data_IF_575214045177
#
_entry.id   IF_575214045177
#
_cell.length_a   1.000
_cell.length_b   1.000
_cell.length_c   1.000
_cell.angle_alpha   90.00
_cell.angle_beta   90.00
_cell.angle_gamma   90.00
#
_symmetry.space_group_name_H-M   'P 1'
#
loop_
_entity.id
_entity.type
_entity.pdbx_description
1 polymer ?
#
# COMPACT_ATOMS: atom_id res chain seq x y z
N UNK A 1 -2.80 -22.05 -15.88
CA UNK A 1 -2.05 -21.42 -14.76
C UNK A 1 -2.99 -22.15 -13.17
N UNK A 2 -1.57 -22.26 -12.18
CA UNK A 2 -2.35 -22.59 -11.01
C UNK A 2 -1.93 -21.45 -10.40
N UNK A 3 -2.88 -21.50 -9.06
CA UNK A 3 -3.20 -20.13 -8.42
C UNK A 3 -3.50 -21.19 -6.98
N UNK A 4 -2.41 -20.13 -5.99
CA UNK A 4 -2.53 -20.74 -4.72
C UNK A 4 -2.73 -19.51 -3.82
N UNK A 5 -3.86 -19.62 -2.72
CA UNK A 5 -4.23 -18.54 -2.24
C UNK A 5 -4.91 -19.22 -0.66
N UNK A 6 -4.35 -18.11 0.29
CA UNK A 6 -4.12 -18.37 1.72
C UNK A 6 -4.92 -16.98 2.41
N UNK A 7 -6.39 -17.41 2.64
CA UNK A 7 -7.31 -16.98 3.00
C UNK A 7 -6.82 -16.39 5.06
N UNK A 8 -5.87 -16.88 5.45
CA UNK A 8 -5.28 -16.95 6.80
C UNK A 8 -6.21 -16.61 7.73
N UNK A 9 -7.09 -17.70 7.69
CA UNK A 9 -8.21 -18.10 8.79
C UNK A 9 -9.44 -17.17 8.42
N UNK A 10 -9.45 -16.56 7.64
CA UNK A 10 -10.73 -15.39 7.49
C UNK A 10 -11.25 -15.46 6.62
N UNK A 11 -12.56 -14.29 6.24
CA UNK A 11 -13.60 -14.69 5.75
C UNK A 11 -13.76 -15.27 4.09
N UNK A 12 -12.71 -15.30 3.68
CA UNK A 12 -12.30 -15.76 2.35
C UNK A 12 -12.22 -17.11 1.77
N UNK A 13 -12.11 -17.74 3.02
CA UNK A 13 -12.09 -18.93 2.88
C UNK A 13 -13.24 -19.74 2.24
N UNK A 14 -14.60 -19.45 2.57
CA UNK A 14 -15.57 -19.43 1.66
C UNK A 14 -15.86 -18.93 0.21
N UNK A 15 -15.34 -18.08 -0.15
CA UNK A 15 -15.07 -17.91 -1.24
C UNK A 15 -14.48 -18.38 -2.60
N UNK A 16 -13.52 -18.61 -2.41
CA UNK A 16 -12.68 -19.30 -3.28
C UNK A 16 -12.84 -20.42 -4.14
N UNK A 17 -13.44 -21.68 -3.44
CA UNK A 17 -14.32 -22.74 -4.12
C UNK A 17 -15.30 -21.92 -4.66
N UNK A 18 -16.21 -21.55 -4.49
CA UNK A 18 -17.42 -20.83 -5.22
C UNK A 18 -16.96 -20.28 -6.92
N UNK A 19 -15.94 -19.34 -6.50
CA UNK A 19 -15.50 -18.44 -7.51
C UNK A 19 -14.26 -19.40 -8.42
N UNK A 20 -13.63 -20.51 -7.79
CA UNK A 20 -13.06 -21.63 -8.75
C UNK A 20 -13.67 -22.53 -9.87
N UNK A 21 -14.98 -22.94 -9.13
CA UNK A 21 -16.15 -23.45 -10.02
C UNK A 21 -16.56 -22.25 -10.93
N UNK A 22 -17.14 -21.32 -10.60
CA UNK A 22 -17.73 -20.48 -11.33
C UNK A 22 -16.89 -20.08 -12.18
N UNK A 23 -15.91 -19.14 -12.69
CA UNK A 23 -14.99 -18.87 -13.55
C UNK A 23 -13.75 -19.92 -14.18
N UNK A 24 -13.65 -22.02 -13.76
CA UNK A 24 -12.89 -22.60 -14.32
C UNK A 24 -11.41 -22.17 -13.99
N UNK A 25 -11.78 -21.69 -13.17
CA UNK A 25 -10.06 -21.02 -12.36
C UNK A 25 -9.29 -22.64 -11.41
N UNK A 26 -8.11 -22.74 -11.83
CA UNK A 26 -7.22 -23.44 -10.90
C UNK A 26 -6.82 -23.24 -9.97
N UNK A 27 -7.58 -22.92 -8.77
CA UNK A 27 -7.63 -22.49 -7.31
C UNK A 27 -6.92 -23.54 -6.54
N UNK A 28 -5.92 -23.72 -5.78
CA UNK A 28 -5.82 -24.25 -4.64
C UNK A 28 -5.04 -23.52 -3.45
N UNK A 29 -6.43 -23.67 -2.15
CA UNK A 29 -5.99 -22.99 -0.57
C UNK A 29 -5.53 -23.63 0.03
N UNK A 30 -4.98 -22.85 0.44
CA UNK A 30 -3.17 -23.92 1.60
C UNK A 30 -3.75 -24.05 2.67
N UNK A 31 -4.54 -23.03 3.05
CA UNK A 31 -5.11 -23.69 4.76
C UNK A 31 -6.57 -23.41 5.00
N UNK A 32 -7.19 -24.34 4.12
CA UNK A 32 -8.60 -24.95 4.11
C UNK A 32 -9.41 -24.60 5.42
N UNK A 33 -9.21 -24.68 6.62
CA UNK A 33 -9.24 -25.30 7.80
C UNK A 33 -9.49 -24.07 8.68
N UNK A 34 -10.72 -23.53 9.40
CA UNK A 34 -10.65 -23.02 10.42
C UNK A 34 -10.36 -23.22 11.75
N UNK A 35 -9.47 -22.61 11.85
CA UNK A 35 -8.62 -22.84 13.86
C UNK A 35 -8.76 -21.68 14.50
N UNK A 36 -9.86 -21.52 15.21
CA UNK A 36 -9.73 -20.39 16.18
C UNK A 36 -8.37 -19.64 16.97
N UNK A 37 -8.12 -20.62 17.09
CA UNK A 37 -6.65 -20.38 17.67
C UNK A 37 -5.28 -19.87 16.58
N UNK A 38 -5.34 -19.98 15.08
CA UNK A 38 -4.97 -19.77 14.46
C UNK A 38 -3.45 -20.29 14.43
N UNK A 39 -3.21 -21.63 15.33
CA UNK A 39 -2.44 -22.58 15.30
C UNK A 39 -1.51 -22.55 14.33
N UNK A 40 -1.81 -22.74 12.85
CA UNK A 40 -1.06 -22.84 11.75
C UNK A 40 -0.14 -21.29 11.13
N UNK A 41 -0.43 -20.42 12.05
CA UNK A 41 0.05 -19.25 12.16
C UNK A 41 1.67 -18.78 12.36
N UNK A 42 2.64 -18.30 11.83
CA UNK A 42 3.61 -18.06 12.12
C UNK A 42 3.91 -16.98 13.39
N UNK A 43 4.62 -16.89 14.62
CA UNK A 43 4.47 -16.34 15.09
C UNK A 43 5.35 -14.71 14.75
N UNK A 44 5.34 -13.73 14.75
CA UNK A 44 5.67 -12.32 14.18
C UNK A 44 6.76 -12.00 14.96
N UNK A 45 7.85 -10.89 14.45
CA UNK A 45 9.10 -10.86 15.67
C UNK A 45 8.65 -10.63 16.03
N UNK A 46 7.77 -10.10 17.29
CA UNK A 46 7.44 -9.72 18.69
C UNK A 46 6.52 -11.31 19.54
N UNK A 47 6.66 -12.23 19.17
CA UNK A 47 6.07 -13.30 19.51
C UNK A 47 4.50 -13.45 19.27
N UNK A 48 3.86 -12.87 18.90
CA UNK A 48 2.64 -12.56 18.22
C UNK A 48 2.09 -13.10 17.10
N UNK A 49 0.47 -13.35 17.22
CA UNK A 49 0.23 -14.10 16.00
C UNK A 49 -0.30 -13.02 15.38
N UNK A 50 -0.14 -12.49 13.69
CA UNK A 50 -0.71 -11.49 13.34
C UNK A 50 -1.32 -11.93 11.88
N UNK A 51 -2.47 -11.81 11.47
CA UNK A 51 -2.99 -12.28 10.02
C UNK A 51 -2.91 -10.75 9.18
N UNK A 52 -1.74 -10.44 9.02
CA UNK A 52 -1.34 -9.55 8.00
C UNK A 52 -0.97 -9.82 7.10
N UNK A 53 -1.70 -9.68 5.66
CA UNK A 53 -1.23 -9.91 4.59
C UNK A 53 0.05 -9.50 3.76
N UNK A 54 0.35 -8.44 4.46
CA UNK A 54 1.68 -7.69 4.00
C UNK A 54 2.76 -8.12 4.72
N UNK A 55 2.40 -8.85 5.94
CA UNK A 55 3.80 -9.27 6.75
C UNK A 55 3.90 -10.59 6.05
N UNK A 56 5.53 -11.05 6.40
CA UNK A 56 6.45 -11.72 5.96
C UNK A 56 6.70 -13.36 6.59
N UNK A 57 5.96 -13.06 7.84
CA UNK A 57 5.73 -13.78 9.17
C UNK A 57 4.78 -14.69 8.63
N UNK A 58 3.68 -13.19 8.63
CA UNK A 58 1.97 -14.00 8.37
C UNK A 58 2.13 -14.91 7.24
N UNK A 59 2.55 -14.35 6.05
CA UNK A 59 2.89 -15.26 4.63
C UNK A 59 4.30 -16.09 4.86
N UNK A 60 4.76 -16.63 5.63
CA UNK A 60 6.05 -17.21 5.66
C UNK A 60 5.40 -18.83 5.07
N UNK A 61 4.23 -20.09 5.01
CA UNK A 61 3.25 -20.48 4.39
C UNK A 61 3.43 -20.43 3.03
N UNK A 62 2.66 -19.52 2.64
CA UNK A 62 2.92 -19.24 1.07
C UNK A 62 3.81 -18.65 0.90
N UNK A 63 4.46 -18.02 0.79
CA UNK A 63 5.88 -17.64 0.32
C UNK A 63 6.94 -19.01 0.53
N UNK A 64 6.87 -20.09 1.04
CA UNK A 64 7.17 -21.45 0.90
C UNK A 64 6.85 -22.52 -0.25
N UNK A 65 5.90 -22.09 -0.57
CA UNK A 65 5.03 -22.69 -1.76
C UNK A 65 5.23 -21.54 -2.77
N UNK A 66 6.05 -20.97 -2.95
CA UNK A 66 5.34 -19.76 -4.26
C UNK A 66 6.14 -20.36 -5.63
N UNK A 67 6.83 -21.70 -5.36
CA UNK A 67 7.22 -22.23 -6.55
C UNK A 67 6.48 -23.23 -7.16
N UNK A 68 5.23 -23.46 -6.20
CA UNK A 68 3.97 -24.73 -6.76
C UNK A 68 2.94 -24.20 -7.73
N UNK A 69 3.21 -22.75 -7.51
CA UNK A 69 2.11 -21.40 -8.53
C UNK A 69 2.67 -20.79 -9.27
N UNK A 70 1.82 -20.74 -10.47
CA UNK A 70 2.04 -19.11 -11.29
C UNK A 70 1.83 -17.90 -10.69
N UNK A 71 1.15 -17.64 -9.80
CA UNK A 71 0.67 -16.29 -8.66
C UNK A 71 0.32 -17.39 -7.27
N UNK A 72 0.35 -16.57 -6.19
CA UNK A 72 -0.19 -16.78 -5.35
C UNK A 72 -0.94 -15.32 -4.63
N UNK A 73 -1.72 -15.62 -3.66
CA UNK A 73 -2.17 -14.74 -2.65
C UNK A 73 -2.85 -14.89 -1.69
N UNK A 74 -2.19 -14.06 -0.56
CA UNK A 74 -3.29 -14.11 0.91
C UNK A 74 -3.98 -12.88 0.92
N UNK A 75 -5.41 -13.17 2.16
CA UNK A 75 -5.84 -12.55 2.08
C UNK A 75 -5.54 -12.08 3.71
N UNK A 76 -6.23 -10.96 4.46
CA UNK A 76 -6.62 -10.70 6.09
C UNK A 76 -8.18 -11.26 6.52
N UNK A 77 -8.13 -11.43 7.78
CA UNK A 77 -9.44 -12.20 8.03
C UNK A 77 -10.47 -11.78 7.88
N UNK A 78 -10.85 -10.33 7.58
CA UNK A 78 -11.89 -9.96 6.97
C UNK A 78 -11.90 -9.55 5.39
N UNK A 79 -10.86 -9.91 4.76
CA UNK A 79 -10.86 -10.01 3.31
C UNK A 79 -10.68 -8.68 2.31
N UNK A 80 -10.83 -7.75 3.18
CA UNK A 80 -10.37 -6.24 2.79
C UNK A 80 -8.84 -6.04 2.49
N UNK A 81 -7.71 -6.77 2.63
CA UNK A 81 -6.73 -6.75 1.88
C UNK A 81 -6.25 -7.76 1.07
N UNK A 82 -4.94 -7.65 0.80
CA UNK A 82 -4.27 -8.36 -0.58
C UNK A 82 -2.61 -8.71 0.34
N UNK A 83 -2.26 -10.19 -0.19
CA UNK A 83 -0.75 -10.04 0.13
C UNK A 83 -0.77 -10.94 -1.17
N UNK A 84 0.08 -10.31 -2.04
CA UNK A 84 0.46 -10.91 -3.29
C UNK A 84 2.33 -11.65 -3.25
N UNK A 85 2.31 -12.91 -3.73
CA UNK A 85 3.06 -13.92 -3.77
C UNK A 85 3.71 -14.28 -5.08
N UNK A 86 4.58 -14.01 -5.42
CA UNK A 86 5.13 -14.03 -7.11
C UNK A 86 6.26 -15.08 -6.83
N UNK A 87 6.97 -15.85 -8.13
CA UNK A 87 7.89 -16.33 -8.01
C UNK A 87 9.38 -15.79 -8.31
N UNK A 88 9.05 -15.04 -8.66
CA UNK A 88 10.31 -13.86 -9.27
C UNK A 88 11.10 -13.05 -7.85
N UNK A 89 9.80 -12.48 -7.12
CA UNK A 89 10.38 -12.02 -5.70
C UNK A 89 10.06 -12.19 -4.47
N UNK A 90 9.54 -13.12 -4.28
CA UNK A 90 8.20 -13.64 -3.23
C UNK A 90 7.15 -12.65 -3.23
N UNK A 91 7.22 -12.80 -1.85
CA UNK A 91 6.00 -11.52 -0.99
C UNK A 91 6.02 -10.27 -1.32
N UNK A 92 5.49 -9.49 -2.13
CA UNK A 92 5.41 -8.41 -3.07
C UNK A 92 5.29 -7.50 -1.89
N UNK A 93 5.93 -6.44 -1.61
CA UNK A 93 5.09 -4.92 -0.50
C UNK A 93 4.12 -4.01 -1.15
N UNK A 94 3.06 -3.75 -0.76
CA UNK A 94 2.24 -3.48 -1.58
C UNK A 94 2.14 -2.34 -1.92
N UNK A 95 2.98 -1.42 -1.71
CA UNK A 95 3.34 0.19 -2.45
C UNK A 95 3.42 -0.79 -3.89
N UNK A 96 4.66 -1.48 -3.91
CA UNK A 96 4.88 -1.90 -4.97
C UNK A 96 3.83 -2.97 -6.03
N UNK A 97 3.02 -3.56 -5.43
CA UNK A 97 2.04 -4.14 -6.23
C UNK A 97 1.25 -2.83 -6.38
N UNK A 98 0.93 -2.28 -5.57
CA UNK A 98 -0.29 -0.89 -6.38
C UNK A 98 0.37 -0.31 -7.66
N UNK A 99 1.57 -0.16 -7.69
CA UNK A 99 2.32 0.73 -8.78
C UNK A 99 1.93 0.08 -9.97
N UNK A 100 2.09 -1.37 -9.75
CA UNK A 100 1.98 -2.84 -11.12
C UNK A 100 0.45 -2.80 -11.39
N UNK A 101 -0.41 -3.13 -10.54
CA UNK A 101 -1.62 -2.85 -10.67
C UNK A 101 -2.61 -1.53 -11.19
N UNK A 102 -2.02 -0.40 -11.26
CA UNK A 102 -2.24 0.77 -11.79
C UNK A 102 -1.75 1.47 -12.88
N UNK A 103 -0.54 0.86 -13.22
CA UNK A 103 0.34 0.65 -14.47
C UNK A 103 -0.72 -0.64 -15.92
N UNK A 104 -1.03 -1.41 -14.93
CA UNK A 104 -1.44 -2.54 -15.72
C UNK A 104 -3.45 -2.44 -16.32
N UNK A 105 -3.82 -1.70 -15.39
CA UNK A 105 -5.07 -1.27 -15.38
C UNK A 105 -5.42 -0.22 -16.28
N UNK A 106 -4.57 1.30 -16.31
CA UNK A 106 -4.85 2.16 -17.00
C UNK A 106 -3.95 1.63 -18.75
N UNK A 107 -3.55 0.36 -18.51
CA UNK A 107 -2.95 0.24 -20.02
C UNK A 107 -4.04 -0.60 -20.48
N UNK A 108 -4.83 -1.56 -19.81
CA UNK A 108 -5.83 -2.48 -20.50
C UNK A 108 -7.15 -2.21 -19.72
N UNK A 109 -7.68 -0.94 -19.29
CA UNK A 109 -9.56 -0.61 -19.28
C UNK A 109 -9.82 0.85 -20.15
N UNK A 110 -9.78 0.37 -21.42
CA UNK A 110 -9.58 1.72 -22.64
C UNK A 110 -11.00 2.44 -22.39
N UNK A 111 -12.20 1.75 -20.98
CA UNK A 111 -13.90 2.46 -21.12
C UNK A 111 -13.09 3.21 -19.87
N UNK A 112 -12.42 3.10 -18.98
CA UNK A 112 -12.46 4.38 -18.01
C UNK A 112 -12.03 5.43 -18.79
N UNK A 113 -12.76 6.51 -18.08
CA UNK A 113 -12.59 7.83 -18.73
C UNK A 113 -11.38 8.43 -17.92
N UNK A 114 -11.06 9.15 -19.03
CA UNK A 114 -9.15 9.03 -19.34
C UNK A 114 -8.93 10.55 -18.10
N UNK A 115 -10.77 11.33 -17.54
CA UNK A 115 -10.50 12.29 -16.70
C UNK A 115 -10.13 11.62 -15.07
N UNK A 116 -10.65 10.38 -15.12
CA UNK A 116 -10.69 9.63 -13.60
C UNK A 116 -9.39 9.77 -12.82
N UNK A 117 -9.25 9.84 -11.74
CA UNK A 117 -7.84 10.24 -11.23
C UNK A 117 -7.67 8.74 -10.41
N UNK A 118 -6.25 8.74 -10.09
CA UNK A 118 -5.82 7.67 -9.68
C UNK A 118 -5.39 8.37 -7.77
N UNK A 119 -6.41 7.27 -6.95
CA UNK A 119 -6.08 7.45 -5.73
C UNK A 119 -5.28 6.74 -4.86
N UNK A 120 -4.05 7.80 -4.14
CA UNK A 120 -3.03 7.31 -3.53
C UNK A 120 -3.29 7.47 -1.83
N UNK A 121 -3.28 6.87 -0.52
CA UNK A 121 -2.69 8.02 0.23
C UNK A 121 -1.21 8.84 0.42
N UNK A 122 -1.39 9.82 1.18
CA UNK A 122 0.02 10.48 1.52
C UNK A 122 1.29 9.81 1.91
N UNK A 123 0.92 8.41 2.91
CA UNK A 123 2.25 7.79 3.12
C UNK A 123 2.71 6.54 2.12
N UNK A 124 1.49 6.48 0.80
CA UNK A 124 2.04 5.34 0.02
C UNK A 124 2.96 6.03 -0.74
N UNK A 125 3.90 4.73 -1.84
CA UNK A 125 5.14 5.35 -2.06
C UNK A 125 4.64 6.12 -3.41
N UNK A 126 5.69 7.07 -3.53
CA UNK A 126 5.64 8.15 -4.71
C UNK A 126 6.09 7.31 -5.93
N UNK A 127 6.67 6.30 -6.32
CA UNK A 127 6.62 5.51 -7.11
C UNK A 127 5.25 4.96 -8.26
N UNK A 128 3.98 5.63 -7.37
CA UNK A 128 2.69 5.43 -7.67
C UNK A 128 2.67 6.73 -8.51
N UNK A 129 3.09 7.81 -8.13
CA UNK A 129 3.33 9.17 -8.60
C UNK A 129 3.62 9.00 -10.09
N UNK A 130 5.19 8.73 -10.14
CA UNK A 130 5.93 8.78 -11.43
C UNK A 130 5.13 7.60 -12.48
N UNK A 131 4.09 6.42 -11.89
CA UNK A 131 3.79 5.58 -12.67
C UNK A 131 2.59 6.93 -13.73
N UNK A 132 2.02 7.17 -12.58
CA UNK A 132 0.12 8.23 -12.68
C UNK A 132 0.58 9.07 -13.71
N UNK A 133 2.05 10.20 -13.30
CA UNK A 133 2.46 10.85 -14.58
C UNK A 133 2.72 10.42 -15.72
N UNK A 134 3.66 9.08 -15.59
CA UNK A 134 4.18 8.59 -16.85
C UNK A 134 2.87 7.96 -17.86
N UNK A 135 2.22 8.07 -17.20
CA UNK A 135 0.65 7.71 -17.59
C UNK A 135 -0.34 9.10 -18.58
N UNK A 136 -0.06 10.04 -18.48
CA UNK A 136 -0.40 10.81 -18.38
C UNK A 136 -1.73 11.63 -17.63
N UNK A 137 -1.65 10.90 -16.53
CA UNK A 137 -3.30 10.72 -15.39
C UNK A 137 -2.93 11.39 -14.02
N UNK A 138 -4.19 11.62 -13.71
CA UNK A 138 -4.42 12.52 -12.46
C UNK A 138 -4.02 11.84 -11.53
N UNK A 139 -3.21 12.61 -10.71
CA UNK A 139 -3.21 11.59 -8.96
C UNK A 139 -4.59 12.53 -8.19
N UNK A 140 -4.59 11.62 -7.34
CA UNK A 140 -5.63 12.37 -6.21
C UNK A 140 -4.49 11.68 -4.87
N UNK A 141 -3.96 12.43 -4.54
CA UNK A 141 -2.99 12.34 -2.75
C UNK A 141 -4.23 12.44 -2.07
N UNK A 142 -4.52 12.14 -0.80
CA UNK A 142 -4.97 12.30 -0.22
C UNK A 142 -4.69 11.30 1.33
N UNK A 143 -5.44 12.14 2.41
CA UNK A 143 -5.35 11.86 3.59
C UNK A 143 -5.11 9.92 3.98
N UNK A 144 -4.65 9.14 5.14
CA UNK A 144 -4.66 7.64 5.42
C UNK A 144 -6.21 7.65 5.85
N UNK A 145 -7.03 6.72 5.16
CA UNK A 145 -8.21 6.47 5.25
C UNK A 145 -9.15 5.96 3.66
N UNK A 146 -9.48 4.89 3.55
CA UNK A 146 -9.93 4.28 2.50
C UNK A 146 -11.36 5.42 1.60
N UNK A 147 -12.20 5.42 2.79
CA UNK A 147 -12.93 6.93 2.92
C UNK A 147 -13.01 7.77 1.98
N UNK A 148 -11.77 8.18 1.88
CA UNK A 148 -11.42 9.61 1.39
C UNK A 148 -11.48 9.25 -0.84
N UNK A 149 -11.49 7.64 -1.01
CA UNK A 149 -11.69 7.75 -2.27
C UNK A 149 -13.22 6.93 -2.61
N UNK A 150 -13.71 6.89 -2.05
CA UNK A 150 -15.06 6.35 -1.75
C UNK A 150 -16.75 7.27 -2.76
N UNK A 151 -15.99 8.88 -2.38
CA UNK A 151 -17.08 9.05 -3.94
C UNK A 151 -16.38 8.92 -4.80
N UNK A 152 -15.01 9.04 -4.83
CA UNK A 152 -14.91 9.26 -6.48
C UNK A 152 -14.87 7.92 -7.58
N UNK A 153 -14.90 6.58 -6.20
CA UNK A 153 -14.85 4.97 -6.85
C UNK A 153 -16.58 5.04 -6.95
N UNK A 154 -17.70 5.87 -6.39
CA UNK A 154 -19.02 5.89 -6.51
C UNK A 154 -19.38 6.76 -7.89
N UNK A 155 -19.02 7.28 -8.29
CA UNK A 155 -19.15 8.65 -9.27
C UNK A 155 -18.06 8.41 -10.52
N UNK A 156 -17.66 7.39 -10.13
CA UNK A 156 -16.08 7.48 -11.74
C UNK A 156 -15.13 8.09 -11.85
N UNK A 157 -15.26 9.48 -10.93
CA UNK A 157 -14.13 10.32 -10.92
C UNK A 157 -12.77 9.86 -10.38
N UNK A 158 -12.84 9.09 -9.80
CA UNK A 158 -11.73 7.75 -9.36
C UNK A 158 -11.94 6.77 -9.61
N UNK A 159 -10.19 6.44 -10.57
CA UNK A 159 -11.13 5.00 -11.23
C UNK A 159 -10.08 3.70 -10.11
N UNK A 160 -9.32 3.85 -9.75
CA UNK A 160 -8.50 3.04 -8.53
C UNK A 160 -8.50 4.14 -7.04
N UNK A 161 -8.46 3.81 -5.93
CA UNK A 161 -8.09 4.06 -4.70
C UNK A 161 -7.29 3.24 -4.28
N UNK A 162 -5.79 3.37 -3.38
CA UNK A 162 -4.86 2.34 -2.44
C UNK A 162 -4.53 3.12 -1.66
N UNK A 163 -3.98 2.05 -0.73
CA UNK A 163 -3.34 1.95 0.54
C UNK A 163 -2.01 1.51 0.83
N UNK A 164 -1.01 1.76 1.15
CA UNK A 164 -0.44 1.18 1.65
C UNK A 164 -0.06 0.00 2.64
N UNK A 165 -1.57 0.29 3.36
CA UNK A 165 -1.68 -0.76 3.91
C UNK A 165 -2.08 -2.37 3.47
N UNK A 166 -2.15 -2.20 1.88
CA UNK A 166 -2.26 -3.58 1.10
C UNK A 166 -3.83 -3.38 1.05
N UNK A 167 -4.84 -2.25 1.21
CA UNK A 167 -6.03 -2.22 1.25
C UNK A 167 -6.68 -1.34 -0.87
N UNK A 168 -7.00 -1.90 -1.48
CA UNK A 168 -7.46 -0.96 -2.62
C UNK A 168 -8.93 -1.66 -3.58
N UNK A 169 -9.80 -0.63 -4.27
CA UNK A 169 -10.42 -0.64 -5.28
C UNK A 169 -10.22 -0.17 -6.67
N UNK A 170 -11.19 -0.34 -7.55
CA UNK A 170 -11.05 -0.35 -8.67
C UNK A 170 -12.57 -0.41 -9.64
N UNK A 171 -12.65 0.62 -10.68
CA UNK A 171 -13.66 0.59 -11.60
C UNK A 171 -14.18 -0.96 -12.55
N UNK A 172 -14.77 -1.25 -12.44
CA UNK A 172 -15.26 -2.50 -13.54
C UNK A 172 -14.94 -2.42 -14.78
N UNK A 173 -15.05 -3.19 -15.49
CA UNK A 173 -14.15 -2.95 -17.28
C UNK A 173 -14.93 -1.69 -18.02
N UNK A 174 -15.90 -1.63 -17.86
CA UNK A 174 -17.26 -0.87 -18.46
C UNK A 174 -16.92 0.78 -17.73
N UNK A 175 -15.89 0.92 -16.29
CA UNK A 175 -16.05 2.34 -16.28
C UNK A 175 -17.36 2.18 -14.75
N UNK A 176 -18.22 1.53 -14.07
CA UNK A 176 -18.98 1.92 -13.39
C UNK A 176 -18.49 1.28 -12.37
N UNK A 177 -18.96 1.67 -11.15
CA UNK A 177 -18.43 1.31 -9.57
C UNK A 177 -18.25 -0.20 -9.75
N UNK A 178 -17.72 -1.10 -8.67
CA UNK A 178 -17.75 -1.66 -8.35
C UNK A 178 -17.76 -2.33 -7.06
N UNK A 179 -17.40 -2.41 -5.99
CA UNK A 179 -17.37 -1.61 -4.75
C UNK A 179 -16.59 -0.40 -4.26
N UNK A 180 -16.94 0.42 -2.96
CA UNK A 180 -16.58 1.82 -2.74
C UNK A 180 -15.60 1.17 -1.74
N UNK A 181 -15.39 0.51 -1.16
CA UNK A 181 -14.60 0.14 0.19
C UNK A 181 -13.50 -1.25 -0.77
N UNK A 182 -12.63 -1.61 0.40
CA UNK A 182 -10.90 -2.30 -0.27
C UNK A 182 -11.81 -3.80 -0.21
N UNK A 183 -10.75 -4.35 -1.44
CA UNK A 183 -11.38 -5.77 -1.80
C UNK A 183 -10.37 -6.47 -2.32
N UNK A 184 -9.91 -6.93 -1.30
CA UNK A 184 -8.58 -7.81 -1.54
C UNK A 184 -8.52 -9.23 -2.13
N UNK A 185 -9.55 -9.75 -2.61
CA UNK A 185 -10.06 -10.85 -3.30
C UNK A 185 -9.93 -10.41 -4.58
N UNK A 186 -10.42 -8.80 -5.07
CA UNK A 186 -10.50 -8.96 -6.33
C UNK A 186 -8.84 -7.95 -6.62
N UNK A 187 -8.11 -8.19 -6.41
CA UNK A 187 -6.85 -7.27 -5.78
C UNK A 187 -5.38 -8.20 -5.98
N UNK A 188 -6.37 -9.96 -5.52
CA UNK A 188 -5.35 -11.11 -5.59
C UNK A 188 -5.97 -11.73 -7.39
N UNK A 189 -7.17 -11.15 -7.50
CA UNK A 189 -7.55 -11.87 -9.01
C UNK A 189 -6.78 -10.88 -10.10
N UNK A 190 -6.90 -9.59 -9.78
CA UNK A 190 -5.89 -8.85 -10.77
C UNK A 190 -4.73 -9.29 -10.59
N UNK A 191 -3.83 -10.01 -9.94
CA UNK A 191 -2.53 -10.51 -10.28
C UNK A 191 -2.62 -11.38 -10.58
N UNK A 192 -3.35 -12.48 -10.97
CA UNK A 192 -4.02 -13.38 -11.76
C UNK A 192 -4.19 -13.04 -13.10
N UNK A 193 -4.77 -12.36 -13.63
CA UNK A 193 -5.00 -11.43 -14.55
C UNK A 193 -3.74 -10.93 -15.16
N UNK A 194 -3.12 -10.13 -14.12
CA UNK A 194 -1.51 -9.87 -14.80
C UNK A 194 -1.10 -10.82 -15.22
N UNK A 195 -0.79 -12.03 -14.47
CA UNK A 195 0.05 -12.88 -14.66
C UNK A 195 -0.36 -14.10 -15.66
N UNK A 196 -1.94 -14.31 -16.34
CA UNK A 196 -2.54 -14.62 -17.26
C UNK A 196 -1.92 -14.06 -18.88
N UNK A 197 -2.04 -12.94 -19.00
CA UNK A 197 -2.62 -11.87 -19.72
C UNK A 197 -0.98 -11.29 -20.28
N UNK A 198 -0.34 -11.47 -19.70
CA UNK A 198 0.96 -10.86 -19.51
C UNK A 198 2.16 -11.88 -19.99
N UNK A 199 1.82 -13.19 -19.54
CA UNK A 199 2.77 -14.09 -18.90
C UNK A 199 3.93 -14.02 -17.99
N UNK A 200 3.96 -13.10 -17.37
CA UNK A 200 4.78 -12.53 -16.45
C UNK A 200 4.39 -12.29 -15.41
N UNK A 201 4.63 -12.51 -14.11
CA UNK A 201 4.68 -12.29 -13.04
C UNK A 201 4.39 -10.68 -12.34
N UNK A 202 3.57 -10.00 -11.40
CA UNK A 202 3.58 -9.08 -11.06
C UNK A 202 4.69 -8.62 -10.39
N UNK A 203 5.97 -9.24 -10.02
CA UNK A 203 7.18 -9.45 -9.37
C UNK A 203 8.14 -8.74 -10.70
N UNK A 204 7.93 -9.31 -11.79
CA UNK A 204 8.85 -9.12 -12.84
C UNK A 204 8.04 -7.43 -13.73
N UNK A 205 7.13 -7.23 -13.32
CA UNK A 205 6.92 -5.92 -14.09
C UNK A 205 6.96 -4.85 -12.87
N UNK A 206 6.99 -5.17 -11.60
CA UNK A 206 7.83 -4.00 -10.30
C UNK A 206 9.46 -3.72 -11.19
N UNK A 207 9.94 -4.73 -11.33
CA UNK A 207 11.40 -4.67 -11.58
C UNK A 207 11.49 -3.95 -12.80
N UNK A 208 10.59 -4.25 -13.94
CA UNK A 208 10.61 -3.11 -14.58
C UNK A 208 10.40 -1.71 -14.46
N UNK A 209 9.52 -1.60 -13.60
CA UNK A 209 9.12 -0.22 -13.22
C UNK A 209 10.48 -0.02 -12.22
N UNK A 210 10.82 -0.33 -11.46
CA UNK A 210 12.18 0.11 -10.88
C UNK A 210 13.11 0.68 -11.73
N UNK A 211 13.85 -0.21 -13.27
CA UNK A 211 14.40 0.14 -14.18
C UNK A 211 14.05 1.11 -14.72
N UNK A 212 12.83 1.57 -14.75
CA UNK A 212 12.57 2.58 -15.58
C UNK A 212 12.07 4.07 -14.24
N UNK A 213 11.79 4.17 -13.61
CA UNK A 213 11.70 5.30 -12.32
C UNK A 213 12.49 5.28 -11.29
N UNK A 214 13.28 4.43 -10.84
CA UNK A 214 14.32 4.23 -9.82
C UNK A 214 13.80 3.05 -8.52
N UNK A 215 14.39 2.66 -7.70
CA UNK A 215 13.61 1.90 -7.14
C UNK A 215 13.88 2.66 -6.03
N UNK A 216 12.34 2.41 -5.36
CA UNK A 216 12.15 3.50 -4.01
C UNK A 216 12.39 2.36 -2.68
N UNK A 217 13.42 3.14 -1.79
CA UNK A 217 13.59 2.36 -0.60
C UNK A 217 12.64 2.96 0.33
N UNK A 218 11.42 2.58 1.28
CA UNK A 218 10.86 2.93 1.92
C UNK A 218 10.82 2.28 3.39
N UNK A 219 10.66 2.97 4.31
CA UNK A 219 9.86 2.09 6.11
C UNK A 219 8.87 3.00 6.62
N UNK A 220 8.55 2.06 7.30
CA UNK A 220 7.69 2.85 8.65
C UNK A 220 8.32 2.29 9.96
N UNK A 221 8.32 3.46 10.91
CA UNK A 221 8.68 3.32 12.10
C UNK A 221 7.34 3.72 13.01
N UNK A 222 7.54 2.94 14.08
CA UNK A 222 6.07 3.24 14.96
C UNK A 222 6.72 3.60 16.52
N UNK A 223 6.79 5.13 17.12
CA UNK A 223 7.55 5.75 17.98
C UNK A 223 6.83 6.27 19.14
N UNK A 224 6.59 5.84 20.44
CA UNK A 224 6.12 6.32 21.63
C UNK A 224 5.94 7.38 21.48
N UNK A 225 4.51 8.41 21.49
CA UNK A 225 3.95 9.22 21.89
C UNK A 225 2.84 9.46 22.94
N UNK A 226 2.67 10.31 23.54
CA UNK A 226 1.62 10.64 24.68
C UNK A 226 0.71 11.77 24.38
N UNK A 227 -0.80 11.25 24.47
CA UNK A 227 -2.01 12.03 24.29
C UNK A 227 -1.51 13.35 23.75
N UNK A 228 -0.64 14.37 24.61
CA UNK A 228 -0.64 15.71 24.23
C UNK A 228 0.03 15.63 23.43
N UNK A 229 1.24 15.29 23.02
CA UNK A 229 2.07 15.08 22.10
C UNK A 229 1.58 14.64 20.76
N UNK A 230 0.96 13.36 21.06
CA UNK A 230 -0.33 13.12 19.76
C UNK A 230 -1.28 14.55 19.65
N UNK A 231 -2.03 15.89 19.92
CA UNK A 231 -2.44 16.43 19.52
C UNK A 231 -1.39 17.56 19.09
N UNK A 232 -0.23 17.70 19.52
CA UNK A 232 0.57 18.51 18.90
C UNK A 232 0.86 18.03 17.56
N UNK A 233 1.10 17.05 17.58
CA UNK A 233 1.92 16.45 16.40
C UNK A 233 0.43 16.64 14.82
N UNK A 234 -0.83 16.25 15.54
CA UNK A 234 -2.24 16.40 14.52
C UNK A 234 -2.34 17.65 14.28
N UNK A 235 -1.91 19.12 15.06
CA UNK A 235 -2.32 20.64 14.81
C UNK A 235 -0.81 21.48 14.11
N UNK A 236 0.32 19.99 13.79
CA UNK A 236 1.62 20.62 13.80
C UNK A 236 1.19 21.97 12.04
N UNK A 237 1.43 22.60 12.14
CA UNK A 237 1.81 23.92 10.72
C UNK A 237 2.99 23.80 9.96
N UNK A 238 3.62 23.92 8.79
CA UNK A 238 4.13 23.65 8.10
C UNK A 238 5.57 24.68 8.75
N UNK A 239 5.11 25.81 9.31
CA UNK A 239 5.88 26.68 10.14
C UNK A 239 6.51 25.83 10.61
N UNK A 240 6.31 25.26 11.64
CA UNK A 240 6.87 23.95 13.07
C UNK A 240 8.35 23.57 12.21
N UNK A 241 8.17 23.02 10.79
CA UNK A 241 9.51 22.88 10.31
C UNK A 241 10.64 23.76 9.90
N UNK A 242 11.47 24.19 10.35
CA UNK A 242 12.46 25.78 10.30
C UNK A 242 13.31 24.65 9.08
N UNK A 243 13.91 23.53 9.23
CA UNK A 243 14.70 23.48 7.78
C UNK A 243 14.12 23.71 6.89
N UNK A 244 15.37 24.02 6.22
CA UNK A 244 15.33 23.99 4.68
C UNK A 244 15.56 22.88 3.43
N UNK A 245 16.60 21.52 4.30
CA UNK A 245 16.82 20.93 4.07
C UNK A 245 16.39 19.68 4.55
N UNK A 246 16.26 18.47 3.87
CA UNK A 246 16.24 17.00 4.55
C UNK A 246 17.55 16.26 3.77
N UNK A 247 18.12 15.58 4.72
CA UNK A 247 19.06 14.47 3.49
C UNK A 247 20.16 15.18 2.70
N UNK A 248 20.41 16.24 2.96
CA UNK A 248 21.29 16.71 1.83
C UNK A 248 20.39 17.61 0.40
N UNK A 249 18.84 17.84 0.48
CA UNK A 249 18.32 17.91 -0.60
C UNK A 249 17.11 19.05 0.16
N UNK A 250 16.77 20.05 -1.07
CA UNK A 250 16.28 20.76 -0.56
C UNK A 250 14.70 20.70 -0.06
N UNK A 251 14.60 20.85 0.96
CA UNK A 251 12.44 20.63 0.99
C UNK A 251 12.02 21.73 -0.08
N UNK A 252 11.05 21.02 -1.27
CA UNK A 252 9.90 21.74 -1.78
C UNK A 252 9.38 21.75 -1.53
N UNK A 253 8.26 20.93 -0.66
CA UNK A 253 7.32 21.17 0.09
C UNK A 253 6.89 20.62 1.55
N UNK A 254 6.03 21.23 2.32
CA UNK A 254 5.82 21.03 3.98
C UNK A 254 4.26 20.80 3.72
N UNK A 255 3.84 19.71 3.94
CA UNK A 255 2.19 19.72 3.70
C UNK A 255 1.73 19.45 5.20
N UNK A 256 0.29 19.69 5.38
CA UNK A 256 -0.05 19.75 6.60
C UNK A 256 -2.32 19.31 6.00
N UNK A 257 -2.15 19.62 4.41
CA UNK A 257 -3.72 19.28 4.26
C UNK A 257 -2.45 18.37 3.17
N UNK A 258 -3.71 17.48 2.54
CA UNK A 258 -3.60 16.71 1.00
C UNK A 258 -3.56 17.39 0.06
N UNK A 259 -2.99 17.23 -0.84
CA UNK A 259 -3.08 17.97 -2.39
C UNK A 259 -4.25 17.63 -3.25
N UNK A 260 -4.59 16.24 -3.11
CA UNK A 260 -5.87 15.98 -3.95
C UNK A 260 -7.33 16.57 -3.48
N UNK A 261 -7.52 16.47 -1.75
CA UNK A 261 -9.13 17.28 -1.71
C UNK A 261 -8.79 18.42 -0.34
N UNK A 262 -7.92 18.71 -0.45
CA UNK A 262 -7.77 19.73 1.20
C UNK A 262 -7.71 19.64 2.07
N UNK A 263 -8.06 18.16 2.74
CA UNK A 263 -8.29 17.73 3.78
C UNK A 263 -6.92 17.38 4.69
N UNK A 264 -7.28 17.72 5.54
CA UNK A 264 -5.96 18.25 6.41
C UNK A 264 -5.58 16.70 6.62
N UNK A 265 -4.40 16.22 7.16
CA UNK A 265 -3.66 15.38 7.23
C UNK A 265 -3.62 14.63 8.44
N UNK A 266 -3.42 15.61 9.60
CA UNK A 266 -3.73 15.30 11.15
C UNK A 266 -2.01 14.55 11.17
N UNK A 267 -1.21 15.46 10.98
CA UNK A 267 -0.11 15.46 10.81
C UNK A 267 0.85 16.36 9.86
N UNK A 268 2.13 15.68 9.46
CA UNK A 268 3.29 16.57 9.05
C UNK A 268 3.71 15.73 7.36
N UNK A 269 3.96 16.14 6.26
CA UNK A 269 4.64 15.32 5.49
C UNK A 269 5.63 16.27 4.84
N UNK A 270 6.90 15.92 4.40
CA UNK A 270 8.37 16.61 3.95
C UNK A 270 8.34 16.21 2.94
N UNK A 271 8.75 17.03 1.89
CA UNK A 271 9.25 16.15 0.70
C UNK A 271 10.07 16.82 -0.47
N UNK A 272 11.53 16.33 -0.71
CA UNK A 272 12.46 16.68 -1.63
C UNK A 272 12.27 16.66 -2.97
N UNK A 273 13.41 16.75 -3.72
CA UNK A 273 13.20 16.26 -4.94
C UNK A 273 13.18 14.32 -5.49
N UNK A 274 14.30 13.50 -4.39
CA UNK A 274 13.83 12.22 -4.41
C UNK A 274 13.53 11.31 -3.05
N UNK A 275 13.27 12.00 -2.23
CA UNK A 275 12.72 11.78 -0.50
C UNK A 275 11.69 12.35 0.15
N UNK A 276 11.10 11.71 1.10
CA UNK A 276 9.93 12.40 1.29
C UNK A 276 9.87 11.64 3.05
N UNK A 277 9.24 11.86 3.52
CA UNK A 277 8.90 11.53 5.58
C UNK A 277 7.39 12.31 5.89
N UNK A 278 6.80 11.12 6.06
CA UNK A 278 5.18 12.00 7.09
C UNK A 278 4.88 11.47 8.22
N UNK A 279 4.90 12.12 9.26
CA UNK A 279 4.51 11.92 10.69
C UNK A 279 3.30 11.97 10.94
N UNK A 280 2.47 10.96 11.44
CA UNK A 280 1.35 11.25 12.15
C UNK A 280 1.34 10.75 13.49
N UNK A 281 0.08 11.08 14.04
CA UNK A 281 -0.41 10.46 15.56
C UNK A 281 -1.24 9.21 14.97
N UNK A 282 -1.11 7.71 16.05
CA UNK A 282 -1.96 6.80 15.49
C UNK A 282 -3.50 7.21 16.44
N UNK A 283 -4.51 6.69 15.67
CA UNK A 283 -5.54 7.03 16.07
C UNK A 283 -6.17 6.36 17.59
N UNK A 284 -5.51 4.82 17.50
CA UNK A 284 -5.64 3.84 19.11
C UNK A 284 -4.99 3.93 19.42
N UNK A 285 -3.32 3.77 19.40
CA UNK A 285 -2.53 3.55 20.43
C UNK A 285 -1.61 4.87 20.33
N UNK A 286 -0.73 5.10 21.97
CA UNK A 286 -0.24 5.69 22.41
C UNK A 286 1.43 6.02 21.75
N UNK A 287 1.26 6.16 19.88
CA UNK A 287 2.29 6.02 19.51
C UNK A 287 1.69 7.30 17.92
N UNK A 288 3.26 7.01 17.67
CA UNK A 288 3.43 8.16 16.25
C UNK A 288 3.61 7.14 15.56
N UNK A 289 3.13 7.43 13.83
CA UNK A 289 4.10 6.39 12.88
C UNK A 289 4.83 7.71 12.34
N UNK A 290 6.12 7.20 11.98
CA UNK A 290 6.77 7.58 10.63
C UNK A 290 6.86 6.86 9.63
N UNK A 291 6.34 7.40 8.48
CA UNK A 291 6.91 7.16 6.85
C UNK A 291 7.83 7.50 6.30
N UNK A 292 8.31 7.27 5.59
CA UNK A 292 9.69 7.56 5.05
C UNK A 292 10.12 6.92 3.28
N UNK A 293 10.18 7.03 2.73
CA UNK A 293 10.82 7.09 1.54
C UNK A 293 11.75 7.75 0.54
N UNK A 294 13.22 7.09 0.06
CA UNK A 294 13.96 7.61 -1.11
C UNK A 294 13.91 7.07 -2.19
N UNK A 295 14.28 7.70 -3.36
CA UNK A 295 14.56 6.66 -4.25
C UNK A 295 16.24 6.84 -4.70
N UNK A 296 17.14 7.26 -3.72
CA UNK A 296 18.82 7.45 -4.26
C UNK A 296 19.33 6.30 -3.26
N UNK A 297 18.96 5.87 -2.21
CA UNK A 297 19.73 4.72 -1.12
C UNK A 297 18.77 4.11 -0.28
N UNK A 298 19.21 3.04 0.62
CA UNK A 298 19.09 2.73 1.52
C UNK A 298 19.51 3.90 2.87
N UNK A 299 20.79 4.25 2.65
CA UNK A 299 21.76 5.14 3.25
C UNK A 299 21.00 6.45 3.86
N UNK A 300 20.77 6.91 1.99
CA UNK A 300 19.93 8.44 2.38
C UNK A 300 18.41 7.74 3.10
N UNK A 301 17.54 6.99 2.72
CA UNK A 301 16.46 6.73 3.27
C UNK A 301 16.61 7.00 5.02
N UNK A 302 17.89 6.00 5.76
CA UNK A 302 18.28 6.27 7.03
C UNK A 302 18.60 7.72 7.90
N UNK A 303 18.99 8.66 6.78
CA UNK A 303 18.98 9.77 6.99
C UNK A 303 17.93 10.73 7.24
N UNK A 304 17.41 10.57 6.33
CA UNK A 304 16.11 11.29 6.37
C UNK A 304 15.37 10.85 7.67
N UNK A 305 14.94 9.19 7.86
CA UNK A 305 14.47 8.63 8.95
C UNK A 305 15.19 9.21 10.16
N UNK A 306 16.65 9.67 10.94
CA UNK A 306 16.97 10.59 11.50
C UNK A 306 16.18 11.81 11.96
N UNK A 307 17.00 12.47 10.30
CA UNK A 307 16.48 13.80 10.87
C UNK A 307 15.25 14.14 10.86
N UNK A 308 14.04 13.08 10.19
CA UNK A 308 12.69 13.66 10.45
C UNK A 308 11.87 13.05 12.10
N UNK A 309 13.25 12.47 12.44
CA UNK A 309 12.66 12.19 13.92
C UNK A 309 13.04 13.45 15.04
N UNK A 310 14.34 14.29 14.29
CA UNK A 310 14.96 15.04 15.26
C UNK A 310 13.41 16.13 14.83
N UNK A 311 13.23 16.34 13.48
CA UNK A 311 11.83 17.42 12.80
C UNK A 311 11.10 17.38 14.27
N UNK A 312 10.26 16.19 13.95
CA UNK A 312 9.04 15.73 15.17
C UNK A 312 9.52 15.62 16.69
N UNK A 313 10.61 15.33 16.58
CA UNK A 313 10.72 15.71 18.18
C UNK A 313 11.17 17.35 18.87
N UNK A 314 11.81 18.13 17.80
CA UNK A 314 11.60 19.55 18.48
C UNK A 314 10.24 20.00 18.46
N UNK A 315 9.37 19.29 17.44
CA UNK A 315 8.03 19.79 17.23
C UNK A 315 6.54 19.86 18.30
N UNK A 316 7.33 18.40 19.29
CA UNK A 316 6.81 18.18 20.37
C UNK A 316 7.12 18.99 21.49
N UNK A 317 8.40 20.10 21.15
CA UNK A 317 8.99 20.73 22.66
C UNK A 317 9.83 19.69 23.57
N UNK A 318 10.16 18.63 22.41
CA UNK A 318 12.08 18.13 23.02
C UNK A 318 13.01 18.67 22.47
N UNK A 319 14.02 18.91 23.59
CA UNK A 319 15.47 19.75 23.54
C UNK A 319 15.90 18.38 23.18
#
# INVERSE_FOLDING_TARGET
MKIGVDPLGGAAINYWEPIAKKFGLNITVVNPKLDPAFGFMTLDHDGKIRMDCSSPHAMAGLVGLKDQFDIAFGNDPDSDRHGIVTRSIGLMNPNHYLAVAIRYLLTHRPHWPGTAAVGKTLVSSSLIDRVVADLGRKLNEVPVGFKWFTPGLYDGSCCFGGEESAGASFLRRDGTAWVTDKDGLLLGLLAAEITANTRTDPGQHYLELTDRFGTPFYTRIDAPATPAQKNVLKKLSPEAVTATELAGEPIVAKLTQAPGNGAALGGLKVVTKNGWFAARPSGTENIYKLYAESFTSQAHLNTIVEQAQQIVLRALGGN
#
